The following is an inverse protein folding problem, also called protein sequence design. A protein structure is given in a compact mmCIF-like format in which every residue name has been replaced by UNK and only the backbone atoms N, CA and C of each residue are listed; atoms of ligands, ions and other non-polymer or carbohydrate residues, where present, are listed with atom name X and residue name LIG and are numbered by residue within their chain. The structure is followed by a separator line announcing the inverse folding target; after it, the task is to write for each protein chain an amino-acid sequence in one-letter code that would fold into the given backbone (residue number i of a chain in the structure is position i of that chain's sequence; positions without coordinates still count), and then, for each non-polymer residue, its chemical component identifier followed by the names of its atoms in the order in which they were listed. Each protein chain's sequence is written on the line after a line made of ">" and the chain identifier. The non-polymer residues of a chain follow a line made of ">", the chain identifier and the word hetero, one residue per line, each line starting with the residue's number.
data_IF_798647361704
#
_entry.id   IF_798647361704
#
_cell.length_a   1.000
_cell.length_b   1.000
_cell.length_c   1.000
_cell.angle_alpha   90.00
_cell.angle_beta   90.00
_cell.angle_gamma   90.00
#
_symmetry.space_group_name_H-M   'P 1'
#
loop_
_entity.id
_entity.type
_entity.pdbx_description
1 polymer ?
#
# COMPACT_ATOMS: atom_id res chain seq x y z
N UNK A 1 -3.32 -1.94 9.78
CA UNK A 1 -4.58 -2.64 9.34
C UNK A 1 -6.14 -2.44 9.74
N UNK A 2 -6.39 -1.95 10.94
CA UNK A 2 -7.47 -2.14 11.47
C UNK A 2 -8.02 -0.87 10.55
N UNK A 3 -7.79 0.24 10.37
CA UNK A 3 -8.18 1.61 9.82
C UNK A 3 -8.83 0.75 8.09
N UNK A 4 -7.98 -0.15 7.15
CA UNK A 4 -8.40 -0.50 6.17
C UNK A 4 -9.24 -1.19 6.31
N UNK A 5 -9.04 -2.53 7.23
CA UNK A 5 -10.62 -3.30 7.30
C UNK A 5 -12.06 -2.46 7.67
N UNK A 6 -11.75 -1.39 8.36
CA UNK A 6 -13.17 -0.80 9.16
C UNK A 6 -13.32 0.27 7.28
N UNK A 7 -12.69 0.83 6.78
CA UNK A 7 -12.93 1.81 5.94
C UNK A 7 -13.15 1.04 4.60
N UNK A 8 -12.23 0.27 4.15
CA UNK A 8 -12.01 -0.75 2.81
C UNK A 8 -12.11 -2.23 3.53
N UNK A 9 -13.88 -2.64 3.74
CA UNK A 9 -13.90 -3.58 4.17
C UNK A 9 -13.13 -4.82 2.78
N UNK A 10 -14.13 -4.50 1.93
CA UNK A 10 -13.73 -5.84 0.44
C UNK A 10 -12.17 -5.81 0.34
N UNK A 11 -11.68 -4.80 0.17
CA UNK A 11 -10.25 -4.89 -0.11
C UNK A 11 -9.40 -5.66 0.70
N UNK A 12 -9.62 -5.19 2.22
CA UNK A 12 -9.24 -5.96 3.29
C UNK A 12 -9.32 -7.12 2.91
N UNK A 13 -10.28 -8.06 3.33
CA UNK A 13 -10.35 -9.45 2.94
C UNK A 13 -10.25 -9.79 2.12
N UNK A 14 -9.94 -9.56 0.53
CA UNK A 14 -9.21 -9.56 -0.55
C UNK A 14 -7.88 -10.15 0.08
N UNK A 15 -7.03 -8.63 0.40
CA UNK A 15 -5.47 -8.59 0.63
C UNK A 15 -5.61 -9.91 1.95
N UNK A 16 -6.57 -9.93 2.97
CA UNK A 16 -6.37 -11.23 3.89
C UNK A 16 -6.85 -12.48 3.05
N UNK A 17 -7.24 -12.69 1.71
CA UNK A 17 -7.33 -14.47 1.62
C UNK A 17 -6.07 -14.83 0.67
N UNK A 18 -5.72 -13.25 0.28
CA UNK A 18 -4.53 -13.77 -0.95
C UNK A 18 -3.32 -13.73 0.58
N UNK A 19 -3.01 -13.29 1.33
CA UNK A 19 -2.16 -13.53 2.30
C UNK A 19 -2.32 -15.01 3.08
N UNK A 20 -3.25 -15.83 2.87
CA UNK A 20 -3.69 -17.31 3.36
C UNK A 20 -3.18 -17.64 1.87
N UNK A 21 -3.09 -17.58 0.75
CA UNK A 21 -3.13 -18.23 0.16
C UNK A 21 -1.55 -19.54 0.31
N UNK A 22 -2.08 -20.97 -0.04
CA UNK A 22 -0.85 -22.19 0.28
C UNK A 22 0.29 -21.82 -0.35
N UNK A 23 0.51 -21.45 -1.38
CA UNK A 23 1.54 -21.47 -2.39
C UNK A 23 2.29 -19.76 -2.55
N UNK A 24 1.14 -19.00 -2.33
CA UNK A 24 1.74 -17.52 -2.93
C UNK A 24 1.02 -16.63 -1.72
N UNK A 25 0.65 -16.81 -0.51
CA UNK A 25 0.58 -16.42 0.53
C UNK A 25 1.84 -15.58 1.28
N UNK A 26 1.67 -14.82 2.27
CA UNK A 26 2.73 -13.90 2.71
C UNK A 26 2.14 -13.53 4.44
N UNK A 27 3.35 -13.87 4.95
CA UNK A 27 3.00 -13.22 6.16
C UNK A 27 2.64 -11.60 6.58
N UNK A 28 1.11 -11.94 6.50
CA UNK A 28 0.38 -10.85 6.48
C UNK A 28 0.63 -9.25 7.72
N UNK A 29 1.14 -10.19 9.11
CA UNK A 29 1.74 -9.14 10.05
C UNK A 29 3.26 -8.24 9.73
N UNK A 30 4.31 -9.30 9.12
CA UNK A 30 5.06 -8.90 8.32
C UNK A 30 5.16 -7.70 7.44
N UNK A 31 4.14 -8.02 6.46
CA UNK A 31 3.84 -7.06 5.50
C UNK A 31 3.52 -5.82 6.04
N UNK A 32 2.56 -5.59 6.59
CA UNK A 32 1.97 -4.67 7.56
C UNK A 32 2.78 -3.67 8.27
N UNK A 33 3.95 -4.43 9.23
CA UNK A 33 4.95 -3.43 9.23
C UNK A 33 5.80 -3.02 8.35
N UNK A 34 6.06 -3.67 7.49
CA UNK A 34 6.93 -3.58 6.23
C UNK A 34 6.86 -2.09 5.49
N UNK A 35 5.51 -1.92 5.48
CA UNK A 35 4.51 -1.03 4.70
C UNK A 35 4.26 0.42 5.53
N UNK A 36 4.33 -0.34 7.01
CA UNK A 36 4.47 1.09 7.89
C UNK A 36 5.42 1.68 7.81
N UNK A 37 6.67 1.25 8.24
CA UNK A 37 7.86 1.45 7.92
C UNK A 37 8.24 2.12 6.65
N UNK A 38 8.23 1.55 5.48
CA UNK A 38 8.12 2.62 4.04
C UNK A 38 7.04 3.92 3.66
N UNK A 39 5.75 3.64 4.19
CA UNK A 39 5.25 5.31 4.23
C UNK A 39 5.33 5.99 5.16
N UNK A 40 6.03 5.73 6.32
CA UNK A 40 6.98 6.79 7.29
C UNK A 40 7.48 6.84 6.71
N UNK A 41 8.52 6.58 6.27
CA UNK A 41 9.81 6.60 5.67
C UNK A 41 9.87 7.69 4.48
N UNK A 42 8.55 7.50 3.38
CA UNK A 42 8.83 8.41 2.46
C UNK A 42 7.49 9.33 3.42
N UNK A 43 6.94 9.65 3.82
CA UNK A 43 6.78 10.71 4.91
C UNK A 43 7.49 12.08 5.07
N UNK A 44 8.17 11.02 5.54
CA UNK A 44 9.73 11.92 6.59
C UNK A 44 10.77 12.76 5.88
N UNK A 45 11.16 12.06 4.59
CA UNK A 45 11.82 12.47 3.52
C UNK A 45 11.13 13.06 2.25
N UNK A 46 9.59 13.61 2.69
CA UNK A 46 9.37 14.68 1.71
C UNK A 46 8.31 13.81 0.20
N UNK A 47 8.78 13.00 -0.01
CA UNK A 47 8.46 12.63 -1.26
C UNK A 47 6.73 12.49 -1.30
N UNK A 48 5.82 12.53 -0.40
CA UNK A 48 4.32 12.35 -0.11
C UNK A 48 3.96 13.56 -0.88
N UNK A 49 4.73 15.08 -0.44
CA UNK A 49 4.38 16.04 -0.93
C UNK A 49 3.17 16.13 -1.95
N UNK A 50 3.94 15.74 -3.14
CA UNK A 50 3.11 15.84 -4.39
C UNK A 50 1.86 15.12 -4.29
N UNK A 51 1.46 13.81 -3.89
CA UNK A 51 0.51 13.25 -3.71
C UNK A 51 -0.68 14.06 -2.31
N UNK A 52 -0.08 14.78 -1.32
CA UNK A 52 -0.14 15.11 -0.46
C UNK A 52 -1.47 16.29 -0.96
N UNK A 53 -0.43 17.17 -1.79
CA UNK A 53 -0.83 18.65 -2.28
C UNK A 53 -2.57 18.28 -3.56
N UNK A 54 -2.16 17.58 -4.25
CA UNK A 54 -3.22 16.57 -5.31
C UNK A 54 -4.42 16.23 -4.63
N UNK A 55 -4.52 15.63 -3.77
CA UNK A 55 -5.57 14.68 -2.92
C UNK A 55 -6.25 15.70 -1.73
N UNK A 56 -5.13 16.58 -1.23
CA UNK A 56 -5.88 17.06 0.04
C UNK A 56 -6.14 18.64 0.04
N UNK A 57 -7.72 19.07 -0.14
CA UNK A 57 -8.25 20.57 0.02
C UNK A 57 -7.16 21.11 1.50
N UNK A 58 -6.23 21.56 1.55
CA UNK A 58 -5.75 22.40 2.55
C UNK A 58 -4.69 21.02 3.35
N UNK A 59 -4.59 21.30 4.81
CA UNK A 59 -3.81 20.37 5.33
C UNK A 59 -3.56 19.30 5.74
N UNK A 60 -3.08 18.15 5.06
CA UNK A 60 -3.23 16.55 5.36
C UNK A 60 -2.74 16.43 6.84
N UNK A 61 -3.90 15.34 7.52
CA UNK A 61 -4.37 14.90 8.52
C UNK A 61 -3.81 13.41 8.57
N UNK A 62 -4.00 12.79 9.25
CA UNK A 62 -3.12 11.76 10.03
C UNK A 62 -4.23 10.53 9.18
N UNK A 63 -5.83 11.01 8.89
CA UNK A 63 -6.51 10.00 8.13
C UNK A 63 -6.04 9.94 6.37
N UNK A 64 -5.57 10.79 6.06
CA UNK A 64 -4.80 10.84 4.80
C UNK A 64 -3.73 10.33 4.66
N UNK A 65 -2.77 10.09 5.82
CA UNK A 65 -1.88 9.04 5.95
C UNK A 65 -2.49 7.41 5.98
N UNK A 66 -3.34 7.16 6.98
CA UNK A 66 -3.84 6.18 6.89
C UNK A 66 -4.62 5.20 5.68
N UNK A 67 -5.10 6.31 4.46
CA UNK A 67 -5.76 6.35 3.33
C UNK A 67 -4.75 5.54 2.51
N UNK A 68 -3.59 6.61 2.33
CA UNK A 68 -2.01 6.41 1.59
C UNK A 68 -1.91 4.81 2.34
N UNK A 69 -1.76 4.27 3.31
CA UNK A 69 -1.00 3.29 4.07
C UNK A 69 -2.49 2.69 2.87
N UNK A 70 -3.65 2.35 3.14
CA UNK A 70 -4.60 1.09 2.51
C UNK A 70 -4.07 0.69 1.51
N UNK A 71 -4.02 2.03 0.20
CA UNK A 71 -3.79 2.28 -1.34
C UNK A 71 -2.45 1.57 -1.11
N UNK A 72 -1.67 1.45 -0.79
CA UNK A 72 -0.07 1.05 -0.43
C UNK A 72 -0.53 -0.52 -0.24
N UNK A 73 -1.22 -1.35 0.97
CA UNK A 73 -1.39 -2.07 1.04
C UNK A 73 -1.77 -2.86 0.76
N UNK A 74 -2.94 -2.27 -0.56
CA UNK A 74 -3.75 -3.04 -1.82
C UNK A 74 -3.22 -3.05 -2.69
N UNK A 75 -2.23 -1.72 -3.27
CA UNK A 75 -1.26 -2.24 -4.37
C UNK A 75 0.11 -2.89 -4.35
N UNK A 76 0.29 -3.41 -3.19
CA UNK A 76 1.55 -4.17 -2.71
C UNK A 76 0.95 -5.69 -3.17
N UNK A 77 -0.23 -6.09 -2.63
CA UNK A 77 -0.99 -7.51 -2.68
C UNK A 77 -1.49 -7.83 -4.16
N UNK A 78 -2.07 -6.65 -5.14
CA UNK A 78 -2.06 -7.16 -6.29
C UNK A 78 -0.57 -7.27 -7.10
N UNK A 79 0.63 -6.40 -6.59
CA UNK A 79 1.77 -6.45 -7.31
C UNK A 79 2.35 -7.55 -7.25
N UNK A 80 1.83 -8.25 -5.52
CA UNK A 80 2.62 -9.69 -4.99
C UNK A 80 1.97 -10.69 -6.27
N UNK A 81 0.97 -10.96 -6.10
CA UNK A 81 -0.08 -11.99 -6.85
C UNK A 81 0.62 -12.07 -8.32
N UNK A 82 0.50 -10.69 -8.73
CA UNK A 82 0.81 -10.78 -10.48
C UNK A 82 2.22 -10.96 -10.75
N UNK A 83 3.16 -11.06 -9.65
CA UNK A 83 4.41 -11.09 -9.84
C UNK A 83 4.50 -13.14 -9.44
N UNK A 84 3.79 -13.74 -9.16
CA UNK A 84 4.00 -14.89 -8.68
C UNK A 84 5.50 -15.46 -8.48
N UNK A 85 5.51 -15.22 -7.23
CA UNK A 85 6.99 -15.26 -6.70
C UNK A 85 7.04 -16.91 -6.40
N UNK A 86 7.97 -17.36 -6.91
CA UNK A 86 8.20 -19.07 -5.78
C UNK A 86 8.28 -19.31 -4.65
N UNK A 87 8.80 -18.28 -3.90
CA UNK A 87 8.59 -18.83 -2.59
C UNK A 87 8.56 -17.41 -1.80
N UNK A 88 8.06 -17.47 -0.04
CA UNK A 88 7.79 -16.49 0.43
C UNK A 88 9.48 -15.85 0.90
N UNK A 89 10.14 -16.60 0.75
CA UNK A 89 12.05 -16.09 0.93
C UNK A 89 12.50 -14.99 -0.13
N UNK A 90 11.21 -15.11 -0.91
CA UNK A 90 11.86 -14.05 -2.16
C UNK A 90 11.47 -12.45 -1.81
N UNK A 91 10.56 -12.71 0.13
CA UNK A 91 9.90 -11.19 -0.19
C UNK A 91 10.48 -9.89 0.12
N UNK A 92 11.88 -9.99 0.68
CA UNK A 92 12.86 -8.75 0.92
C UNK A 92 12.95 -8.48 -0.58
N UNK A 93 13.32 -9.24 -1.71
CA UNK A 93 13.17 -8.77 -3.33
C UNK A 93 12.58 -7.87 -3.64
N UNK A 94 11.05 -8.48 -3.43
CA UNK A 94 9.87 -7.76 -3.77
C UNK A 94 9.32 -6.44 -3.32
N UNK A 95 9.80 -6.42 -1.88
CA UNK A 95 9.50 -5.53 -0.99
C UNK A 95 10.24 -4.09 -1.85
N UNK A 96 11.25 -4.15 -2.16
CA UNK A 96 12.39 -3.27 -2.64
C UNK A 96 11.96 -2.73 -4.16
N UNK A 97 11.72 -3.93 -4.58
CA UNK A 97 10.78 -3.60 -6.39
C UNK A 97 9.75 -2.88 -6.24
N UNK A 98 8.80 -3.18 -4.74
CA UNK A 98 7.58 -2.09 -4.89
C UNK A 98 8.27 -0.90 -4.54
N UNK A 99 8.84 -1.03 -3.32
CA UNK A 99 9.34 0.53 -2.90
C UNK A 99 9.59 1.16 -3.86
N UNK A 100 10.87 0.75 -4.78
CA UNK A 100 11.11 1.25 -6.22
C UNK A 100 10.01 1.97 -7.12
N UNK A 101 8.98 0.77 -7.35
CA UNK A 101 7.78 1.09 -8.06
C UNK A 101 7.15 2.82 -7.63
N UNK A 102 6.52 2.98 -6.19
CA UNK A 102 5.97 3.71 -5.61
C UNK A 102 6.89 5.00 -5.64
N UNK A 103 8.27 4.66 -5.28
CA UNK A 103 9.00 6.21 -5.45
C UNK A 103 9.09 6.73 -6.79
N UNK A 104 9.00 5.58 -7.64
CA UNK A 104 9.30 6.30 -9.10
C UNK A 104 7.93 7.11 -9.52
N UNK A 105 6.94 6.64 -9.07
CA UNK A 105 5.68 6.79 -9.42
C UNK A 105 5.26 8.44 -8.77
N UNK A 106 5.55 8.74 -7.43
CA UNK A 106 5.99 10.01 -6.46
C UNK A 106 6.76 11.14 -7.40
N UNK A 107 7.67 10.70 -8.82
CA UNK A 107 8.58 11.63 -8.94
C UNK A 107 7.31 12.59 -9.99
N UNK A 108 6.44 11.70 -10.44
CA UNK A 108 5.19 12.24 -11.03
C UNK A 108 4.16 13.80 -10.28
N UNK A 109 4.35 15.13 -10.74
CA UNK A 109 4.11 16.01 -9.84
C UNK A 109 2.27 16.13 -10.13
N UNK A 110 1.73 15.02 -10.91
CA UNK A 110 0.43 14.71 -11.25
C UNK A 110 -0.42 13.45 -9.93
N UNK A 111 0.69 12.71 -9.38
CA UNK A 111 0.32 11.39 -8.79
C UNK A 111 -0.26 11.94 -7.46
N UNK A 112 -1.48 10.70 -7.77
CA UNK A 112 -2.89 10.46 -7.21
C UNK A 112 -2.85 9.13 -6.20
N UNK A 113 -2.13 8.53 -5.27
CA UNK A 113 -1.87 7.42 -4.45
C UNK A 113 -3.09 6.97 -3.64
N UNK A 114 -4.61 7.16 -4.68
CA UNK A 114 -5.56 6.73 -3.54
C UNK A 114 -6.03 5.43 -3.75
N UNK A 115 -6.48 4.84 -3.04
CA UNK A 115 -7.34 3.64 -3.26
C UNK A 115 -8.92 3.96 -3.59
N UNK A 116 -9.25 3.80 -5.05
CA UNK A 116 -11.02 4.22 -4.58
C UNK A 116 -11.86 2.67 -5.15
N UNK A 117 -12.31 3.26 -3.37
CA UNK A 117 -13.03 1.07 -2.84
C UNK A 117 -14.00 1.71 -4.28
N UNK A 118 -14.54 0.06 -4.49
CA UNK A 118 -15.74 -0.04 -5.46
C UNK A 118 -17.01 0.41 -4.94
N UNK A 119 -17.26 1.48 -5.33
CA UNK A 119 -18.37 2.34 -4.69
C UNK A 119 -19.68 1.19 -4.33
N UNK A 120 -20.14 1.27 -2.88
CA UNK A 120 -21.16 0.33 -2.95
C UNK A 120 -22.20 1.43 -3.56
N UNK A 121 -22.42 1.03 -4.31
CA UNK A 121 -23.88 1.29 -5.25
C UNK A 121 -25.27 1.13 -4.25
#
# INVERSE_FOLDING_TARGET
>A
FSFFSENYTEEARQVLSHANHPKLGYSYAIVGINLTEMAYSLLKSGELKPHFYNTVPGTPELRQFHQLYCYLAYEFDKFWVAEEPESIMQFNQYREKFHTIVKTNLQDPDVNLTLTACSKN
#
